data_IF_880223019265
#
_entry.id   IF_880223019265
#
_cell.length_a   1.000
_cell.length_b   1.000
_cell.length_c   1.000
_cell.angle_alpha   90.00
_cell.angle_beta   90.00
_cell.angle_gamma   90.00
#
_symmetry.space_group_name_H-M   'P 1'
#
loop_
_entity.id
_entity.type
_entity.pdbx_description
1 polymer ?
#
# COMPACT_ATOMS: atom_id res chain seq x y z
N UNK A 1 -20.77 -7.99 16.80
CA UNK A 1 -20.66 -9.51 15.92
C UNK A 1 -19.40 -9.30 15.59
N UNK A 2 -18.77 -10.62 15.29
CA UNK A 2 -17.28 -10.41 15.46
C UNK A 2 -17.08 -11.78 13.99
N UNK A 3 -16.90 -10.85 13.05
CA UNK A 3 -16.19 -11.65 11.60
C UNK A 3 -14.67 -11.81 11.47
N UNK A 4 -14.02 -12.83 11.85
CA UNK A 4 -12.36 -13.39 11.36
C UNK A 4 -11.96 -13.06 9.90
N UNK A 5 -11.34 -12.15 9.98
CA UNK A 5 -10.56 -11.52 8.64
C UNK A 5 -9.49 -12.93 8.24
N UNK A 6 -9.30 -12.99 7.39
CA UNK A 6 -8.33 -14.43 6.70
C UNK A 6 -6.28 -14.22 7.30
N UNK A 7 -6.47 -13.67 8.11
CA UNK A 7 -5.25 -13.27 9.05
C UNK A 7 -5.76 -13.71 10.54
N UNK A 8 -6.77 -14.28 11.06
CA UNK A 8 -6.96 -14.28 12.44
C UNK A 8 -7.18 -13.05 13.52
N UNK A 9 -6.75 -11.82 13.04
CA UNK A 9 -6.59 -10.54 13.90
C UNK A 9 -8.08 -10.48 14.22
N UNK A 10 -8.27 -10.07 15.06
CA UNK A 10 -9.75 -9.45 15.60
C UNK A 10 -9.61 -7.81 15.40
N UNK A 11 -9.85 -7.23 14.83
CA UNK A 11 -10.26 -6.09 14.28
C UNK A 11 -11.36 -5.08 14.38
N UNK A 12 -11.35 -4.35 15.45
CA UNK A 12 -12.92 -3.72 15.46
C UNK A 12 -13.48 -3.41 14.27
N UNK A 13 -14.22 -3.50 14.04
CA UNK A 13 -15.14 -3.42 12.99
C UNK A 13 -15.29 -1.62 12.50
N UNK A 14 -14.67 -0.81 11.94
CA UNK A 14 -14.83 0.37 11.89
C UNK A 14 -16.04 0.67 10.10
N UNK A 15 -16.71 -0.18 10.88
CA UNK A 15 -18.30 0.46 9.66
C UNK A 15 -18.35 1.37 9.22
N UNK A 16 -17.47 1.83 8.87
CA UNK A 16 -17.64 2.54 7.74
C UNK A 16 -16.27 3.58 6.89
N UNK A 17 -15.22 2.60 7.04
CA UNK A 17 -14.23 3.04 6.02
C UNK A 17 -14.21 3.80 4.96
N UNK A 18 -14.01 4.63 4.34
CA UNK A 18 -14.67 5.09 2.78
C UNK A 18 -13.57 4.20 1.84
N UNK A 19 -14.32 3.91 0.47
CA UNK A 19 -13.77 2.32 -0.14
C UNK A 19 -11.94 3.28 -0.31
N UNK A 20 -11.46 4.33 -0.87
CA UNK A 20 -10.21 4.33 -0.89
C UNK A 20 -9.73 4.04 0.20
N UNK A 21 -9.69 4.23 1.34
CA UNK A 21 -9.30 3.33 2.08
C UNK A 21 -9.12 1.79 2.08
N UNK A 22 -10.63 0.95 1.93
CA UNK A 22 -10.55 -0.45 2.08
C UNK A 22 -9.66 -0.92 0.76
N UNK A 23 -9.72 -0.54 -0.07
CA UNK A 23 -8.73 -0.72 -1.13
C UNK A 23 -7.38 0.17 -1.34
N UNK A 24 -6.86 0.43 -0.34
CA UNK A 24 -5.24 1.20 -0.63
C UNK A 24 -4.73 0.68 -0.40
N UNK A 25 -3.95 0.31 -1.55
CA UNK A 25 -2.79 -1.01 -2.01
C UNK A 25 -1.65 -1.43 -1.05
N UNK A 26 -1.75 -1.99 -0.10
CA UNK A 26 -0.87 -2.63 1.00
C UNK A 26 0.87 -2.95 0.52
N UNK A 27 0.60 -3.30 -0.65
CA UNK A 27 2.49 -3.79 -1.25
C UNK A 27 2.25 -2.91 -2.69
N UNK A 28 3.37 -2.78 -3.15
CA UNK A 28 3.69 -2.36 -4.44
C UNK A 28 3.17 -3.38 -5.58
N UNK A 29 2.79 -4.36 -5.47
CA UNK A 29 2.53 -5.66 -6.43
C UNK A 29 0.96 -5.15 -6.52
N UNK A 30 0.48 -4.32 -5.62
CA UNK A 30 -1.09 -3.80 -5.65
C UNK A 30 -1.18 -2.58 -6.92
N UNK A 31 -0.01 -1.83 -6.30
CA UNK A 31 0.25 -0.77 -7.48
C UNK A 31 -0.57 -1.03 -8.73
N UNK A 32 -1.64 -0.51 -9.32
CA UNK A 32 -1.58 -1.01 -11.22
C UNK A 32 -1.13 0.07 -12.00
N UNK A 33 -0.09 1.23 -11.63
CA UNK A 33 0.36 2.40 -12.45
C UNK A 33 1.63 2.58 -12.50
N UNK A 34 2.33 2.81 -13.18
CA UNK A 34 3.77 3.41 -13.08
C UNK A 34 4.87 2.12 -12.86
N UNK A 35 4.67 1.49 -13.51
CA UNK A 35 5.40 0.09 -13.41
C UNK A 35 7.03 0.31 -13.56
N UNK A 36 7.85 1.16 -14.25
CA UNK A 36 8.63 2.00 -14.14
C UNK A 36 9.67 2.29 -12.81
N UNK A 37 8.84 3.07 -12.49
CA UNK A 37 8.81 3.94 -10.66
C UNK A 37 8.74 2.60 -9.79
N UNK A 38 7.92 2.22 -10.08
CA UNK A 38 7.69 1.25 -9.11
C UNK A 38 8.69 0.11 -8.71
N UNK A 39 9.35 -0.73 -9.48
CA UNK A 39 10.97 -1.68 -9.86
C UNK A 39 11.68 -0.88 -9.20
N UNK A 40 12.18 0.66 -9.77
CA UNK A 40 13.30 1.29 -9.34
C UNK A 40 13.09 1.80 -7.70
N UNK A 41 11.62 1.88 -6.85
CA UNK A 41 11.54 1.98 -5.70
C UNK A 41 11.30 0.44 -4.91
N UNK A 42 11.14 -0.66 -5.58
CA UNK A 42 11.38 -1.69 -4.93
C UNK A 42 13.07 -2.01 -5.12
N UNK A 43 13.91 -1.65 -6.14
CA UNK A 43 15.26 -1.85 -6.21
C UNK A 43 16.01 -0.98 -4.60
N UNK A 44 15.60 0.05 -4.78
CA UNK A 44 15.83 1.29 -3.51
C UNK A 44 15.55 0.63 -2.40
N UNK A 45 14.67 0.25 -2.02
CA UNK A 45 13.76 -0.27 -0.90
C UNK A 45 14.32 -1.57 -0.53
N UNK A 46 14.97 -2.20 -1.01
CA UNK A 46 16.03 -3.36 -0.80
C UNK A 46 17.87 -3.49 -0.69
N UNK A 47 17.68 -1.70 -1.50
CA UNK A 47 19.26 -1.25 -1.07
C UNK A 47 19.45 -0.56 0.30
N UNK A 48 20.32 -0.86 0.68
CA UNK A 48 20.66 -0.07 2.26
C UNK A 48 20.85 1.53 1.81
N UNK A 49 20.53 1.60 0.50
CA UNK A 49 20.84 3.37 0.26
C UNK A 49 20.06 4.38 -0.21
N UNK A 50 18.76 4.25 0.29
CA UNK A 50 17.81 5.10 -0.41
C UNK A 50 17.81 6.56 -0.73
N UNK A 51 18.18 6.85 -1.64
CA UNK A 51 18.44 8.56 -1.87
C UNK A 51 16.79 8.89 -1.54
N UNK A 52 17.65 11.05 -1.52
CA UNK A 52 16.49 11.38 -1.07
C UNK A 52 15.49 11.34 -2.23
N UNK A 53 13.85 11.42 -2.68
CA UNK A 53 13.01 11.29 -3.44
C UNK A 53 11.97 12.55 -3.43
N UNK A 54 11.63 12.59 -4.54
CA UNK A 54 10.69 13.93 -4.47
C UNK A 54 9.31 13.13 -5.62
N UNK A 55 8.04 13.02 -5.27
CA UNK A 55 7.17 12.26 -5.95
C UNK A 55 6.19 13.37 -6.20
N UNK A 56 6.23 13.33 -7.46
CA UNK A 56 5.28 14.44 -8.48
C UNK A 56 4.34 13.50 -8.99
N UNK A 57 2.87 14.23 -9.31
CA UNK A 57 2.01 13.84 -9.79
C UNK A 57 0.48 14.67 -10.15
N UNK A 58 -0.17 14.81 -10.97
CA UNK A 58 -1.63 14.80 -10.79
C UNK A 58 -2.24 14.16 -9.40
N UNK A 59 -3.02 14.65 -9.19
CA UNK A 59 -4.20 14.23 -7.87
C UNK A 59 -5.28 13.96 -8.60
#
# INVERSE_FOLDING_TARGET
>A
MKIPDKKGKIIGIKEEEPWVEKYRPNSFDEVVSQSIAINNLKEFALSTNMPHMIFAGPA
#
